data_IF_310521919527
#
_entry.id   IF_310521919527
#
_cell.length_a   1.000
_cell.length_b   1.000
_cell.length_c   1.000
_cell.angle_alpha   90.00
_cell.angle_beta   90.00
_cell.angle_gamma   90.00
#
_symmetry.space_group_name_H-M   'P 1'
#
loop_
_entity.id
_entity.type
_entity.pdbx_description
1 polymer ?
#
# COMPACT_ATOMS: atom_id res chain seq x y z
N UNK A 1 -10.14 -1.23 -10.98
CA UNK A 1 -9.21 -1.89 -12.06
C UNK A 1 -9.36 -2.68 -12.31
N UNK A 2 -9.48 -3.35 -13.57
CA UNK A 2 -9.71 -4.69 -14.83
C UNK A 2 -8.86 -5.17 -15.01
N UNK A 3 -8.07 -6.72 -14.71
CA UNK A 3 -7.11 -7.28 -14.58
C UNK A 3 -7.52 -8.46 -16.32
N UNK A 4 -6.17 -8.63 -17.11
CA UNK A 4 -6.28 -9.21 -17.90
C UNK A 4 -6.66 -10.71 -17.86
N UNK A 5 -5.96 -11.48 -16.72
CA UNK A 5 -6.07 -12.52 -16.49
C UNK A 5 -5.88 -12.72 -14.30
N UNK A 6 -6.49 -13.74 -14.48
CA UNK A 6 -6.67 -14.25 -12.54
C UNK A 6 -5.71 -15.08 -12.36
N UNK A 7 -4.70 -15.41 -11.85
CA UNK A 7 -3.82 -16.60 -11.44
C UNK A 7 -4.82 -16.70 -9.82
N UNK A 8 -5.14 -17.87 -9.64
CA UNK A 8 -5.37 -18.37 -8.45
C UNK A 8 -5.29 -19.33 -7.44
N UNK A 9 -4.79 -19.70 -6.22
CA UNK A 9 -4.71 -20.64 -5.59
C UNK A 9 -6.42 -21.36 -5.42
N UNK A 10 -6.46 -22.87 -6.13
CA UNK A 10 -8.03 -23.15 -5.64
C UNK A 10 -8.39 -22.92 -4.02
N UNK A 11 -8.01 -23.00 -3.10
CA UNK A 11 -8.50 -22.68 -1.67
C UNK A 11 -8.78 -20.87 -1.53
N UNK A 12 -7.98 -20.11 -2.58
CA UNK A 12 -8.62 -18.83 -1.85
C UNK A 12 -10.31 -19.04 -2.87
N UNK A 13 -10.74 -19.38 -3.02
CA UNK A 13 -12.46 -19.74 -3.53
C UNK A 13 -13.20 -20.17 -2.07
N UNK A 14 -12.17 -20.46 -1.25
CA UNK A 14 -12.91 -21.06 0.48
C UNK A 14 -13.40 -20.20 0.95
N UNK A 15 -12.89 -18.89 0.89
CA UNK A 15 -13.02 -18.07 1.68
C UNK A 15 -14.53 -16.99 0.96
N UNK A 16 -14.70 -15.72 1.47
CA UNK A 16 -15.38 -15.32 1.33
C UNK A 16 -15.48 -14.03 0.22
N UNK A 17 -14.50 -13.23 0.54
CA UNK A 17 -13.56 -12.54 -0.73
C UNK A 17 -13.26 -13.00 -2.06
N UNK A 18 -12.45 -14.50 -1.84
CA UNK A 18 -12.24 -15.17 -2.70
C UNK A 18 -13.69 -15.31 -4.11
N UNK A 19 -14.60 -15.84 -3.20
CA UNK A 19 -15.57 -16.07 -3.85
C UNK A 19 -15.88 -14.37 -4.35
N UNK A 20 -16.23 -13.60 -3.69
CA UNK A 20 -17.03 -12.43 -4.53
C UNK A 20 -16.11 -11.76 -5.14
N UNK A 21 -14.35 -11.86 -5.55
CA UNK A 21 -13.22 -11.61 -6.31
C UNK A 21 -13.93 -12.35 -7.84
N UNK A 22 -14.29 -13.57 -7.68
CA UNK A 22 -14.65 -14.57 -9.10
C UNK A 22 -15.73 -14.69 -9.36
N UNK A 23 -16.89 -13.44 -8.90
CA UNK A 23 -17.88 -13.03 -9.53
C UNK A 23 -17.86 -12.02 -10.26
N UNK A 24 -17.19 -11.03 -9.06
CA UNK A 24 -16.73 -9.45 -9.92
C UNK A 24 -16.16 -10.05 -11.29
N UNK A 25 -14.82 -10.92 -11.29
CA UNK A 25 -14.01 -10.99 -12.15
C UNK A 25 -14.56 -12.20 -12.98
N UNK A 26 -15.60 -12.32 -13.08
CA UNK A 26 -16.03 -13.57 -14.11
C UNK A 26 -16.23 -13.94 -15.45
N UNK A 27 -16.13 -12.46 -16.34
CA UNK A 27 -15.57 -12.70 -17.52
C UNK A 27 -14.03 -12.45 -17.78
N UNK A 28 -13.53 -12.84 -17.08
CA UNK A 28 -11.71 -12.45 -16.58
C UNK A 28 -11.62 -13.74 -16.93
N UNK A 29 -10.07 -14.31 -17.27
CA UNK A 29 -9.53 -15.68 -17.32
C UNK A 29 -8.84 -16.46 -16.07
N UNK A 30 -9.94 -17.00 -15.74
CA UNK A 30 -9.03 -17.45 -14.28
C UNK A 30 -8.62 -19.12 -14.18
N UNK A 31 -6.84 -18.82 -14.00
CA UNK A 31 -5.57 -19.81 -13.90
C UNK A 31 -5.46 -20.31 -12.54
N UNK A 32 -5.81 -21.32 -12.75
CA UNK A 32 -5.62 -22.32 -11.45
C UNK A 32 -4.16 -22.54 -11.21
N UNK A 33 -3.33 -22.48 -10.16
CA UNK A 33 -1.91 -22.55 -9.21
C UNK A 33 -1.65 -23.09 -8.12
N UNK A 34 -0.63 -23.26 -7.89
CA UNK A 34 -0.34 -24.09 -6.98
C UNK A 34 -0.01 -23.09 -5.58
N UNK A 35 0.95 -22.50 -5.89
CA UNK A 35 1.39 -21.20 -4.83
C UNK A 35 1.44 -19.74 -5.62
N UNK A 36 1.18 -18.79 -5.08
CA UNK A 36 1.06 -17.55 -5.43
C UNK A 36 1.97 -16.45 -5.06
N UNK A 37 3.19 -17.35 -4.71
CA UNK A 37 4.80 -17.09 -4.94
C UNK A 37 5.65 -17.49 -5.52
N UNK A 38 4.77 -18.89 -6.27
CA UNK A 38 6.04 -19.39 -7.38
C UNK A 38 4.89 -19.59 -8.63
N UNK A 39 4.91 -19.07 -9.36
CA UNK A 39 4.14 -19.23 -10.75
C UNK A 39 4.64 -19.29 -11.82
N UNK A 40 5.74 -20.50 -12.09
CA UNK A 40 6.26 -21.08 -13.10
C UNK A 40 6.83 -19.67 -14.54
N UNK A 41 4.82 -20.14 -15.07
CA UNK A 41 4.61 -19.53 -15.99
C UNK A 41 4.63 -17.82 -16.24
N UNK A 42 4.98 -17.28 -15.24
CA UNK A 42 4.89 -15.64 -14.73
C UNK A 42 6.91 -15.36 -14.84
N UNK A 43 7.46 -16.54 -13.94
CA UNK A 43 8.65 -16.32 -13.92
C UNK A 43 9.84 -16.37 -15.06
N UNK A 44 9.46 -16.90 -15.90
CA UNK A 44 10.37 -17.71 -16.83
C UNK A 44 10.08 -16.95 -18.27
N UNK A 45 8.98 -15.97 -17.78
CA UNK A 45 9.09 -14.34 -19.03
C UNK A 45 10.13 -13.97 -18.76
N UNK A 46 10.29 -13.36 -20.79
CA UNK A 46 11.37 -11.87 -20.00
C UNK A 46 10.87 -11.04 -19.71
N UNK A 47 11.78 -10.01 -19.47
CA UNK A 47 11.81 -9.03 -18.19
C UNK A 47 10.49 -7.64 -19.28
N UNK A 48 11.20 -7.98 -20.51
CA UNK A 48 10.20 -6.74 -21.44
C UNK A 48 8.52 -7.49 -21.03
N UNK A 49 8.33 -8.29 -20.65
CA UNK A 49 6.75 -8.97 -20.53
C UNK A 49 6.66 -8.28 -19.53
N UNK A 50 7.39 -7.76 -18.37
CA UNK A 50 7.20 -6.67 -16.95
C UNK A 50 5.49 -5.58 -17.04
N UNK A 51 5.69 -4.75 -18.11
CA UNK A 51 4.48 -4.10 -17.49
C UNK A 51 3.41 -4.55 -18.16
N UNK A 52 2.95 -5.76 -18.66
CA UNK A 52 1.68 -6.48 -19.24
C UNK A 52 1.34 -7.53 -17.94
N UNK A 53 2.90 -7.88 -17.32
CA UNK A 53 2.35 -8.98 -15.76
C UNK A 53 1.88 -7.84 -14.68
N UNK A 54 1.99 -6.85 -14.87
CA UNK A 54 1.78 -5.63 -13.59
C UNK A 54 0.06 -5.59 -14.19
N UNK A 55 -0.61 -6.03 -15.41
CA UNK A 55 -1.79 -5.65 -15.04
C UNK A 55 -2.74 -7.12 -15.15
N UNK A 56 -2.23 -8.17 -14.71
CA UNK A 56 -2.39 -9.49 -13.87
C UNK A 56 -2.45 -9.57 -12.66
N UNK A 57 -3.94 -10.11 -12.29
CA UNK A 57 -3.92 -9.96 -10.49
C UNK A 57 -3.66 -11.63 -10.31
N UNK A 58 -3.65 -12.09 -9.12
CA UNK A 58 -3.23 -13.01 -8.18
C UNK A 58 -3.96 -13.48 -7.14
N UNK A 59 -4.34 -13.80 -6.78
CA UNK A 59 -5.58 -14.17 -5.72
C UNK A 59 -5.04 -15.60 -5.06
N UNK A 60 -4.33 -15.39 -3.81
CA UNK A 60 -4.23 -16.72 -3.00
C UNK A 60 -4.62 -16.63 -1.27
N UNK A 61 -4.07 -17.43 -0.44
CA UNK A 61 -4.38 -17.38 0.84
C UNK A 61 -3.17 -16.77 1.30
N UNK A 62 -2.90 -15.74 2.39
CA UNK A 62 -1.75 -15.80 2.83
C UNK A 62 -1.19 -16.74 4.46
N UNK A 63 -0.59 -17.40 4.29
CA UNK A 63 0.22 -18.99 4.30
C UNK A 63 0.75 -18.12 6.04
N UNK A 64 1.79 -17.75 5.77
CA UNK A 64 2.57 -16.46 7.38
C UNK A 64 1.80 -15.42 7.72
N UNK A 65 1.66 -15.39 8.84
CA UNK A 65 1.29 -14.57 9.33
C UNK A 65 2.41 -13.48 10.24
N UNK A 66 3.57 -13.83 9.92
CA UNK A 66 4.71 -13.66 11.05
C UNK A 66 4.90 -12.13 11.03
N UNK A 67 4.68 -11.24 12.00
CA UNK A 67 5.40 -10.14 12.49
C UNK A 67 6.49 -9.82 12.61
N UNK A 68 7.37 -8.85 11.88
CA UNK A 68 8.38 -8.24 12.25
C UNK A 68 8.66 -7.15 12.35
N UNK A 69 9.39 -7.10 13.60
CA UNK A 69 9.98 -6.22 14.01
C UNK A 69 10.27 -4.74 13.48
N UNK A 70 10.13 -3.60 13.60
CA UNK A 70 10.45 -2.17 13.10
C UNK A 70 10.77 -1.01 14.03
N UNK A 71 11.74 -0.40 13.50
CA UNK A 71 12.38 0.59 14.37
C UNK A 71 11.88 1.89 13.98
N UNK A 72 10.67 2.24 12.86
CA UNK A 72 10.46 3.47 12.79
C UNK A 72 8.93 3.71 12.75
N UNK A 73 8.37 4.53 11.96
CA UNK A 73 7.29 4.90 12.23
C UNK A 73 6.11 3.64 12.83
N UNK A 74 6.44 2.63 12.35
CA UNK A 74 5.24 1.50 13.25
C UNK A 74 7.03 0.49 14.37
N UNK A 75 6.38 -0.64 15.17
CA UNK A 75 6.77 -1.25 15.82
C UNK A 75 6.73 -2.78 15.13
N UNK A 76 6.01 -2.68 14.31
CA UNK A 76 5.76 -4.29 13.53
C UNK A 76 5.64 -3.99 11.96
N UNK A 77 6.26 -4.55 10.98
CA UNK A 77 5.65 -5.06 9.76
C UNK A 77 5.11 -5.87 9.61
N UNK A 78 3.75 -6.23 9.16
CA UNK A 78 2.57 -7.45 9.19
C UNK A 78 2.65 -7.59 7.79
N UNK A 79 2.47 -9.07 7.58
CA UNK A 79 1.87 -9.31 6.56
C UNK A 79 0.71 -9.31 6.48
N UNK A 80 -0.05 -8.82 4.88
CA UNK A 80 -1.34 -7.88 5.20
C UNK A 80 -2.04 -8.45 3.67
N UNK A 81 -3.15 -7.71 3.61
CA UNK A 81 -4.33 -8.60 2.55
C UNK A 81 -3.43 -7.83 0.88
N UNK A 82 -2.58 -7.52 0.68
CA UNK A 82 -1.60 -7.36 -0.69
C UNK A 82 -0.07 -7.52 -0.66
N UNK A 83 0.29 -8.14 -1.92
CA UNK A 83 1.84 -7.52 -2.02
C UNK A 83 2.24 -7.45 -3.35
N UNK A 84 3.33 -6.98 -4.24
CA UNK A 84 3.27 -5.90 -5.30
C UNK A 84 2.66 -4.85 -5.22
N UNK A 85 2.21 -4.50 -6.77
CA UNK A 85 1.49 -2.99 -7.29
C UNK A 85 1.04 -2.98 -8.56
N UNK A 86 0.45 -2.80 -9.31
CA UNK A 86 -0.11 -2.75 -10.28
C UNK A 86 0.97 -1.14 -10.89
N UNK A 87 0.78 -0.05 -10.20
CA UNK A 87 2.64 0.59 -10.69
C UNK A 87 3.84 0.38 -10.61
N UNK A 88 4.37 1.30 -11.44
CA UNK A 88 5.85 0.88 -11.83
C UNK A 88 6.90 2.19 -11.71
N UNK A 89 6.52 2.20 -10.56
CA UNK A 89 7.84 3.12 -9.60
C UNK A 89 8.87 2.70 -10.12
N UNK A 90 10.11 3.57 -11.08
CA UNK A 90 11.46 2.68 -11.19
C UNK A 90 12.90 2.33 -10.25
N UNK A 91 12.35 3.35 -9.17
CA UNK A 91 13.35 2.98 -7.87
C UNK A 91 12.44 2.20 -7.18
N UNK A 92 11.55 1.12 -7.31
CA UNK A 92 10.64 0.43 -6.46
C UNK A 92 11.09 -0.69 -5.61
N UNK A 93 11.58 -0.58 -4.33
CA UNK A 93 12.00 -1.87 -4.16
C UNK A 93 11.33 -2.78 -3.97
N UNK A 94 10.34 -3.26 -4.30
CA UNK A 94 9.71 -4.57 -4.08
C UNK A 94 9.89 -4.79 -5.37
N UNK A 95 10.51 -4.59 -6.42
CA UNK A 95 11.54 -4.67 -7.73
C UNK A 95 12.59 -5.33 -6.97
N UNK A 96 13.54 -5.28 -5.95
CA UNK A 96 14.51 -5.89 -5.73
C UNK A 96 14.05 -7.19 -4.88
N UNK A 97 12.81 -7.21 -4.21
CA UNK A 97 12.46 -8.65 -3.39
C UNK A 97 11.85 -9.33 -4.59
N UNK A 98 10.96 -8.98 -5.45
CA UNK A 98 9.87 -9.88 -6.12
C UNK A 98 10.27 -9.78 -7.70
N UNK A 99 11.36 -9.00 -8.08
CA UNK A 99 11.55 -8.88 -9.34
C UNK A 99 10.88 -8.38 -10.49
N UNK A 100 10.74 -8.81 -11.34
CA UNK A 100 9.44 -9.37 -12.88
C UNK A 100 8.00 -9.76 -12.11
N UNK A 101 8.13 -10.32 -10.91
CA UNK A 101 7.05 -10.65 -10.15
C UNK A 101 6.59 -9.59 -9.15
N UNK A 102 7.20 -8.48 -9.10
CA UNK A 102 6.05 -7.44 -8.02
C UNK A 102 4.60 -7.23 -8.74
N UNK A 103 4.13 -7.83 -9.19
CA UNK A 103 2.47 -7.81 -9.82
C UNK A 103 1.74 -7.93 -8.52
N UNK A 104 0.58 -7.55 -8.63
CA UNK A 104 -0.38 -7.37 -7.59
C UNK A 104 -1.02 -8.69 -7.15
N UNK A 105 -0.91 -9.21 -5.81
CA UNK A 105 -1.38 -10.30 -5.25
C UNK A 105 -2.48 -9.33 -4.23
N UNK A 106 -3.41 -10.80 -4.27
CA UNK A 106 -4.39 -10.47 -3.19
C UNK A 106 -4.51 -11.46 -2.08
N UNK A 107 -4.57 -11.72 -0.92
CA UNK A 107 -4.98 -12.34 0.05
C UNK A 107 -6.02 -12.73 0.76
N UNK A 108 -6.44 -13.95 0.22
CA UNK A 108 -8.48 -13.63 0.46
C UNK A 108 -8.90 -13.83 2.11
N UNK A 109 -7.89 -14.14 3.07
CA UNK A 109 -8.16 -14.28 4.41
C UNK A 109 -8.45 -12.99 5.49
N UNK A 110 -8.45 -12.21 5.42
CA UNK A 110 -7.93 -11.01 5.75
C UNK A 110 -8.74 -10.80 6.93
N UNK A 111 -9.36 -12.04 7.44
CA UNK A 111 -10.26 -12.09 9.05
C UNK A 111 -9.04 -12.24 9.74
N UNK A 112 -8.24 -13.69 9.80
CA UNK A 112 -7.43 -14.07 9.68
C UNK A 112 -5.94 -12.99 10.14
N UNK A 113 -5.53 -12.33 9.32
CA UNK A 113 -4.71 -11.03 9.29
C UNK A 113 -4.98 -10.23 10.20
N UNK A 114 -6.37 -9.80 10.48
CA UNK A 114 -6.63 -9.12 11.08
C UNK A 114 -6.99 -8.96 12.59
N UNK A 115 -7.24 -10.87 12.32
CA UNK A 115 -7.36 -10.97 14.24
C UNK A 115 -6.11 -10.93 14.65
N UNK A 116 -5.28 -11.51 14.04
CA UNK A 116 -3.76 -11.66 14.26
C UNK A 116 -3.15 -10.25 15.02
N UNK A 117 -3.45 -9.47 14.39
CA UNK A 117 -2.96 -7.95 14.52
C UNK A 117 -3.63 -7.35 16.19
N UNK A 118 -5.11 -7.66 16.38
CA UNK A 118 -5.47 -7.51 17.27
C UNK A 118 -5.45 -8.23 18.33
N UNK A 119 -4.83 -9.48 18.22
CA UNK A 119 -4.47 -10.10 19.46
C UNK A 119 -3.22 -9.75 19.86
N UNK A 120 -2.44 -9.46 19.20
CA UNK A 120 -0.99 -8.75 19.42
C UNK A 120 -1.10 -7.51 20.20
N UNK A 121 -2.05 -6.65 19.59
CA UNK A 121 -2.00 -5.23 20.09
C UNK A 121 -2.73 -5.80 21.61
N UNK A 122 -3.72 -6.21 21.80
CA UNK A 122 -4.42 -6.47 23.24
C UNK A 122 -3.82 -6.62 24.09
N UNK A 123 -2.57 -8.08 23.90
CA UNK A 123 -1.96 -8.54 24.69
C UNK A 123 -0.35 -7.34 24.86
N UNK A 124 -0.24 -6.33 24.49
CA UNK A 124 0.85 -5.22 24.36
C UNK A 124 0.47 -4.41 25.77
N UNK A 125 1.97 -4.47 26.67
CA UNK A 125 1.68 -3.40 27.23
C UNK A 125 1.62 -1.32 27.27
N UNK A 126 1.61 -1.74 26.02
CA UNK A 126 1.40 -0.21 25.88
C UNK A 126 1.34 -0.37 24.30
N UNK A 127 0.34 1.07 23.70
CA UNK A 127 0.00 0.98 21.94
C UNK A 127 1.31 0.49 21.11
N UNK A 128 1.02 0.20 20.11
CA UNK A 128 1.91 -0.68 18.72
C UNK A 128 1.36 -0.08 18.17
N UNK A 129 2.25 0.03 16.79
CA UNK A 129 1.96 0.60 15.50
C UNK A 129 2.24 -0.96 14.74
N UNK A 130 1.44 -0.62 13.90
CA UNK A 130 1.33 -1.87 12.57
C UNK A 130 1.04 -1.49 11.26
N UNK A 131 2.37 -2.08 10.30
CA UNK A 131 2.81 -1.18 9.17
C UNK A 131 2.32 -2.49 8.08
N UNK A 132 0.71 -2.30 7.96
CA UNK A 132 -0.20 -2.73 6.49
C UNK A 132 0.45 -2.99 5.00
N UNK A 133 1.00 -1.60 4.89
CA UNK A 133 1.17 -1.71 3.56
C UNK A 133 2.57 -1.58 3.32
N UNK A 134 3.55 -2.63 3.89
CA UNK A 134 4.74 -2.09 3.62
C UNK A 134 5.26 -2.97 2.48
N UNK A 135 4.22 -3.66 1.93
CA UNK A 135 4.66 -4.87 0.46
C UNK A 135 3.71 -4.46 -0.70
N UNK A 136 2.94 -3.40 -0.37
CA UNK A 136 1.94 -3.12 -1.22
C UNK A 136 1.00 -1.90 -1.13
N UNK A 137 0.25 -1.04 -2.31
CA UNK A 137 -0.55 -0.22 -1.75
C UNK A 137 -1.95 0.01 -1.81
N UNK A 138 -1.79 0.24 -0.37
CA UNK A 138 -3.63 -0.52 0.66
C UNK A 138 -4.55 0.70 -0.61
N UNK A 139 -4.13 1.52 -0.73
CA UNK A 139 -5.72 2.43 -1.48
C UNK A 139 -5.72 2.34 -2.40
N UNK A 140 -4.58 2.12 -3.12
CA UNK A 140 -4.73 1.25 -4.69
C UNK A 140 -5.56 -0.29 -4.49
N UNK A 141 -5.05 -1.14 -3.50
CA UNK A 141 -5.16 -2.69 -4.00
C UNK A 141 -7.27 -2.28 -3.27
N UNK A 142 -7.55 -1.20 -2.36
CA UNK A 142 -8.61 -0.85 -2.18
C UNK A 142 -9.94 -0.58 -3.64
N UNK A 143 -9.44 -0.42 -4.38
CA UNK A 143 -10.25 -0.16 -5.22
C UNK A 143 -10.07 -1.28 -6.01
N UNK A 144 -10.03 -2.61 -5.24
CA UNK A 144 -10.24 -3.77 -6.04
C UNK A 144 -10.99 -4.74 -4.73
N UNK A 145 -11.03 -4.64 -3.52
CA UNK A 145 -11.19 -5.47 -2.90
C UNK A 145 -11.89 -4.81 -1.64
N UNK A 146 -12.14 -3.27 -1.89
CA UNK A 146 -12.78 -2.78 -0.28
C UNK A 146 -12.21 -2.90 1.10
N UNK A 147 -11.10 -3.85 1.30
CA UNK A 147 -10.12 -4.68 2.14
C UNK A 147 -9.79 -3.16 3.29
N UNK A 148 -9.45 -2.14 2.85
CA UNK A 148 -9.16 -1.26 3.60
C UNK A 148 -10.42 -0.36 4.65
N UNK A 149 -11.20 -0.33 3.58
CA UNK A 149 -12.38 0.30 4.16
C UNK A 149 -12.69 -0.79 5.47
N UNK A 150 -12.86 -2.05 4.65
CA UNK A 150 -13.03 -3.32 6.17
C UNK A 150 -12.08 -3.28 7.03
N UNK A 151 -11.09 -3.20 6.89
CA UNK A 151 -9.82 -2.95 7.93
C UNK A 151 -9.76 -2.26 9.03
N UNK A 152 -10.32 -0.94 8.69
CA UNK A 152 -9.99 0.79 9.24
C UNK A 152 -11.46 0.17 9.81
N UNK A 153 -12.44 0.19 9.51
CA UNK A 153 -13.93 -0.27 10.54
C UNK A 153 -13.83 -1.40 11.49
N UNK A 154 -13.22 -2.39 10.97
CA UNK A 154 -13.03 -3.78 12.40
C UNK A 154 -11.68 -2.98 12.64
N UNK A 155 -10.82 -2.72 12.53
CA UNK A 155 -9.48 -2.56 13.59
C UNK A 155 -10.24 -1.40 14.09
N UNK A 156 -10.77 -0.10 13.86
CA UNK A 156 -11.28 0.94 14.58
C UNK A 156 -11.57 0.79 15.70
N UNK A 157 -12.83 -0.29 16.03
CA UNK A 157 -13.30 -0.68 16.89
C UNK A 157 -12.34 -1.40 18.24
N UNK A 158 -11.15 -1.70 18.13
CA UNK A 158 -10.13 -2.03 19.47
C UNK A 158 -9.99 -0.70 20.07
N UNK A 159 -9.68 -1.22 21.25
CA UNK A 159 -9.06 -0.43 22.12
C UNK A 159 -7.80 -0.21 22.20
N UNK A 160 -6.75 -0.56 21.62
CA UNK A 160 -5.08 -0.87 21.49
C UNK A 160 -4.55 -0.85 20.26
N UNK A 161 -3.32 -0.20 20.19
CA UNK A 161 -2.89 -0.14 18.95
C UNK A 161 -3.02 0.61 17.77
N UNK A 162 -2.21 0.99 16.81
CA UNK A 162 -2.64 1.57 15.98
C UNK A 162 -2.50 0.90 14.52
N UNK A 163 -3.11 1.22 13.31
CA UNK A 163 -2.62 0.48 11.99
C UNK A 163 -1.98 1.94 11.59
N UNK A 164 -0.40 1.69 10.61
CA UNK A 164 -0.76 2.48 9.89
C UNK A 164 0.14 1.98 7.94
N UNK A 165 -0.41 2.96 7.16
CA UNK A 165 -0.38 2.63 5.85
C UNK A 165 0.31 3.70 4.90
N UNK A 166 1.41 3.71 4.05
CA UNK A 166 1.38 4.80 2.93
C UNK A 166 1.05 4.27 1.82
N UNK A 167 0.84 5.46 0.79
CA UNK A 167 0.18 5.49 -0.38
C UNK A 167 0.57 6.69 -0.92
N UNK A 168 0.76 6.50 -2.20
CA UNK A 168 0.96 7.34 -3.76
C UNK A 168 -0.26 8.01 -4.47
N UNK A 169 -1.47 7.30 -3.67
CA UNK A 169 -2.71 7.43 -4.66
C UNK A 169 -3.66 8.39 -4.01
N UNK A 170 -4.38 8.90 -4.64
CA UNK A 170 -5.75 10.27 -4.27
C UNK A 170 -6.56 9.80 -3.48
N UNK A 171 -7.50 8.23 -4.36
CA UNK A 171 -8.45 7.54 -4.25
C UNK A 171 -8.86 7.67 -2.61
N UNK A 172 -8.80 8.61 -1.99
CA UNK A 172 -9.05 8.01 -0.18
C UNK A 172 -10.39 8.73 0.00
N UNK A 173 -11.65 9.19 -0.87
CA UNK A 173 -12.84 9.34 -0.68
C UNK A 173 -13.75 8.21 0.24
N UNK A 174 -13.52 6.85 -0.42
CA UNK A 174 -14.24 5.72 0.60
C UNK A 174 -13.35 5.66 1.67
N UNK A 175 -12.51 6.23 2.26
CA UNK A 175 -12.36 6.01 3.31
C UNK A 175 -12.09 7.36 4.86
N UNK A 176 -12.99 8.37 3.84
CA UNK A 176 -12.90 9.54 4.75
C UNK A 176 -14.35 9.57 5.40
N UNK A 177 -15.47 8.82 5.77
CA UNK A 177 -16.46 8.02 6.59
C UNK A 177 -16.28 7.46 7.46
N UNK A 178 -15.63 6.94 7.63
CA UNK A 178 -15.01 5.10 8.42
C UNK A 178 -15.07 6.08 9.70
N UNK A 179 -15.44 5.18 10.53
CA UNK A 179 -15.31 4.71 12.32
C UNK A 179 -13.27 4.23 12.57
N UNK A 180 -12.75 5.48 11.94
CA UNK A 180 -11.21 5.11 12.78
C UNK A 180 -10.73 5.27 13.70
N UNK A 181 -11.64 6.15 14.51
CA UNK A 181 -11.36 6.11 15.99
C UNK A 181 -9.85 6.50 16.79
N UNK A 182 -9.57 7.48 15.82
CA UNK A 182 -8.04 7.69 16.11
C UNK A 182 -6.59 6.79 16.05
N UNK A 183 -7.25 5.46 15.42
CA UNK A 183 -6.53 3.96 15.39
C UNK A 183 -5.57 3.70 13.85
N UNK A 184 -5.99 5.29 13.08
CA UNK A 184 -5.19 4.50 11.78
C UNK A 184 -4.48 6.12 11.46
N UNK A 185 -3.41 5.73 10.87
CA UNK A 185 -2.37 6.69 10.95
C UNK A 185 -1.96 6.44 8.90
N UNK A 186 -2.52 7.20 8.18
CA UNK A 186 -2.71 7.63 6.51
C UNK A 186 -1.07 8.11 6.17
N UNK A 187 -0.61 7.60 5.40
CA UNK A 187 0.82 8.23 5.02
C UNK A 187 0.79 8.11 3.74
N UNK A 188 1.63 9.79 3.20
CA UNK A 188 1.52 10.08 2.19
C UNK A 188 2.92 10.00 1.25
N UNK A 189 3.06 9.48 0.33
CA UNK A 189 4.24 9.60 -0.11
C UNK A 189 4.45 10.57 -1.27
N UNK A 190 5.43 11.44 -0.79
CA UNK A 190 5.42 12.90 -2.09
C UNK A 190 6.84 13.11 -2.76
N UNK A 191 7.13 13.46 -3.66
CA UNK A 191 8.44 13.45 -4.12
C UNK A 191 8.12 15.47 -4.94
N UNK A 192 9.49 16.05 -5.72
CA UNK A 192 9.24 16.97 -6.86
C UNK A 192 8.31 16.53 -8.08
N UNK A 193 7.33 17.40 -8.05
CA UNK A 193 6.75 16.75 -9.71
C UNK A 193 6.96 16.70 -10.70
N UNK A 194 8.12 16.58 -10.99
CA UNK A 194 9.05 16.94 -12.54
C UNK A 194 9.37 15.15 -12.06
N UNK A 195 10.10 14.91 -10.91
CA UNK A 195 10.52 13.16 -10.25
C UNK A 195 9.24 12.40 -10.41
N UNK A 196 8.27 12.56 -10.01
CA UNK A 196 7.12 11.70 -10.28
C UNK A 196 6.53 11.55 -11.51
N UNK A 197 6.57 12.65 -12.37
CA UNK A 197 6.37 12.54 -13.63
C UNK A 197 7.36 12.25 -14.79
N UNK A 198 8.57 11.96 -14.19
CA UNK A 198 9.71 10.84 -14.99
C UNK A 198 9.64 9.44 -14.20
N UNK A 199 9.69 9.27 -13.09
CA UNK A 199 9.49 7.98 -12.70
C UNK A 199 8.51 7.07 -11.93
N UNK A 200 7.48 7.78 -11.17
CA UNK A 200 6.72 7.14 -10.72
C UNK A 200 5.24 6.65 -12.19
N UNK A 201 5.14 6.28 -12.16
CA UNK A 201 4.49 5.74 -13.01
C UNK A 201 3.10 4.81 -12.80
N UNK A 202 1.89 5.72 -13.25
CA UNK A 202 0.94 5.04 -13.12
C UNK A 202 0.27 5.22 -11.41
N UNK A 203 0.78 6.04 -10.92
CA UNK A 203 1.08 7.00 -9.24
C UNK A 203 0.14 8.23 -9.50
N UNK A 204 -0.27 8.90 -8.47
CA UNK A 204 -1.44 10.50 -8.55
C UNK A 204 -0.06 11.43 -8.31
N UNK A 205 -0.34 12.56 -9.14
CA UNK A 205 0.59 13.50 -9.08
C UNK A 205 0.52 14.52 -7.79
N UNK A 206 1.32 15.10 -7.60
CA UNK A 206 1.71 15.57 -6.20
C UNK A 206 0.49 16.40 -5.48
N UNK A 207 0.14 17.23 -6.84
CA UNK A 207 -1.21 18.24 -6.31
C UNK A 207 -2.38 17.20 -5.66
N UNK A 208 -2.68 16.14 -6.30
CA UNK A 208 -3.45 15.29 -5.79
C UNK A 208 -3.28 14.77 -4.69
N UNK A 209 -2.01 14.24 -4.44
CA UNK A 209 -1.60 13.94 -3.04
C UNK A 209 -1.81 14.99 -1.74
N UNK A 210 -1.69 15.66 -1.80
CA UNK A 210 -1.83 17.01 -0.91
C UNK A 210 -2.99 17.31 -0.83
N UNK A 211 -4.05 16.86 -1.86
CA UNK A 211 -5.34 17.38 -1.77
C UNK A 211 -6.05 16.11 -1.18
N UNK A 212 -5.65 14.78 -1.44
CA UNK A 212 -5.67 13.32 -0.55
C UNK A 212 -5.33 13.68 1.25
N UNK A 213 -4.22 14.58 1.22
CA UNK A 213 -3.66 14.13 2.48
C UNK A 213 -4.58 15.27 3.66
N UNK A 214 -4.72 16.85 2.80
CA UNK A 214 -5.48 17.38 3.65
C UNK A 214 -7.07 17.07 3.66
N UNK A 215 -7.96 16.56 3.23
CA UNK A 215 -9.20 15.13 3.07
C UNK A 215 -8.76 14.49 4.38
N UNK A 216 -7.89 13.83 4.22
CA UNK A 216 -7.80 12.68 5.80
C UNK A 216 -7.46 13.73 6.74
N UNK A 217 -6.88 14.40 7.16
CA UNK A 217 -6.40 15.61 7.53
C UNK A 217 -8.00 15.97 8.62
N UNK A 218 -8.84 16.07 7.49
CA UNK A 218 -10.07 16.65 7.81
C UNK A 218 -10.98 15.97 8.15
N UNK A 219 -11.07 15.14 7.67
CA UNK A 219 -11.70 13.76 8.12
C UNK A 219 -11.23 13.21 9.83
N UNK A 220 -10.16 14.05 10.60
CA UNK A 220 -9.72 13.41 11.65
C UNK A 220 -8.53 12.35 11.61
N UNK A 221 -8.39 12.08 10.46
CA UNK A 221 -7.21 10.78 10.58
C UNK A 221 -5.85 11.47 11.21
N UNK A 222 -5.11 10.33 11.52
CA UNK A 222 -3.89 10.57 11.57
C UNK A 222 -2.84 10.98 10.39
N UNK A 223 -2.32 11.61 9.99
CA UNK A 223 -1.53 11.38 8.77
C UNK A 223 -0.04 11.92 8.53
N UNK A 224 0.55 11.29 8.12
CA UNK A 224 2.30 11.51 7.62
C UNK A 224 2.77 12.04 6.49
N UNK A 225 3.56 12.36 6.05
CA UNK A 225 4.21 12.99 4.83
C UNK A 225 5.25 11.77 5.07
N UNK A 226 5.74 11.25 3.57
CA UNK A 226 7.21 10.41 3.07
C UNK A 226 7.86 11.13 2.13
N UNK A 227 8.88 11.70 2.49
CA UNK A 227 9.70 12.16 1.06
C UNK A 227 10.78 11.10 0.99
N UNK A 228 10.05 9.94 -0.17
CA UNK A 228 10.41 8.81 -0.29
C UNK A 228 10.12 8.28 -1.45
N UNK A 229 11.70 8.12 -2.34
CA UNK A 229 12.99 8.36 -1.90
C UNK A 229 13.42 9.58 -2.23
N UNK A 230 14.32 10.46 -1.48
CA UNK A 230 15.45 11.26 -1.91
C UNK A 230 16.21 11.03 -3.01
N UNK A 231 16.02 11.54 -4.19
CA UNK A 231 16.79 11.03 -5.52
C UNK A 231 17.42 12.36 -5.78
N UNK A 232 18.84 12.28 -5.42
CA UNK A 232 19.91 13.39 -6.47
C UNK A 232 20.25 13.59 -7.65
N UNK A 233 19.14 14.26 -8.40
CA UNK A 233 19.48 14.66 -9.50
C UNK A 233 20.48 16.11 -9.73
N UNK A 234 20.66 16.60 -10.81
CA UNK A 234 21.52 17.66 -10.96
C UNK A 234 21.19 18.72 -9.89
N UNK A 235 19.95 18.86 -10.46
CA UNK A 235 19.32 20.52 -9.48
C UNK A 235 18.48 20.09 -8.14
N UNK A 236 18.26 18.82 -7.34
CA UNK A 236 18.08 18.44 -6.66
C UNK A 236 17.17 19.65 -5.53
N UNK A 237 18.21 20.35 -5.09
CA UNK A 237 17.87 21.30 -3.97
C UNK A 237 17.22 22.23 -4.42
N UNK A 238 16.99 22.55 -5.67
CA UNK A 238 16.07 23.49 -5.74
C UNK A 238 14.28 22.51 -6.16
N UNK A 239 14.52 21.34 -6.72
CA UNK A 239 13.24 20.89 -6.33
C UNK A 239 12.87 20.48 -5.18
N UNK A 240 13.71 19.99 -4.30
CA UNK A 240 13.43 19.61 -3.20
C UNK A 240 13.06 20.90 -2.39
N UNK A 241 13.79 22.14 -2.41
CA UNK A 241 12.98 23.59 -1.97
C UNK A 241 11.48 23.82 -2.14
N UNK A 242 10.91 23.77 -3.57
CA UNK A 242 10.16 23.74 -4.25
C UNK A 242 9.06 22.98 -3.89
N UNK A 243 9.30 21.61 -3.51
CA UNK A 243 8.79 20.82 -3.01
C UNK A 243 7.78 20.84 -1.40
N UNK A 244 8.88 22.00 -0.87
CA UNK A 244 8.79 22.15 0.85
C UNK A 244 8.17 23.84 0.92
N UNK A 245 8.25 24.22 0.00
CA UNK A 245 7.42 25.90 -0.37
C UNK A 245 6.00 25.40 -1.10
N UNK A 246 5.98 24.41 -1.55
CA UNK A 246 4.38 24.15 -2.24
C UNK A 246 3.56 23.40 -1.08
N UNK A 247 4.39 22.41 -0.63
CA UNK A 247 3.55 21.63 0.91
C UNK A 247 2.73 22.63 2.26
N UNK A 248 4.39 23.35 2.00
CA UNK A 248 3.83 24.98 3.37
C UNK A 248 2.65 25.28 2.47
N UNK A 249 2.35 26.19 1.12
CA UNK A 249 1.41 26.90 0.37
C UNK A 249 -0.24 25.86 0.72
N UNK A 250 0.19 24.79 -0.08
CA UNK A 250 -0.95 24.09 -0.40
C UNK A 250 -1.51 22.76 0.82
N UNK A 251 -0.81 22.96 2.17
CA UNK A 251 -1.96 21.76 2.95
C UNK A 251 -2.24 22.83 4.17
N UNK A 252 -3.30 22.19 4.64
CA UNK A 252 -3.92 23.55 5.16
C UNK A 252 -3.97 23.39 6.72
N UNK A 253 -3.98 24.28 7.40
CA UNK A 253 -3.44 24.57 8.87
C UNK A 253 -3.61 23.34 9.65
N UNK A 254 -5.04 22.58 9.70
CA UNK A 254 -5.25 21.49 10.49
C UNK A 254 -4.08 20.57 9.62
N UNK A 255 -3.84 20.16 8.64
CA UNK A 255 -2.41 19.24 8.14
C UNK A 255 -1.02 19.89 8.95
N UNK A 256 -1.26 20.90 8.39
CA UNK A 256 0.43 21.25 9.46
C UNK A 256 0.43 21.29 10.75
N UNK A 257 -0.58 21.56 11.90
CA UNK A 257 -0.47 21.21 13.14
C UNK A 257 -0.51 19.76 13.58
N UNK A 258 -0.75 18.87 12.44
CA UNK A 258 -0.49 17.36 13.52
C UNK A 258 0.35 16.49 12.59
N UNK A 259 1.27 17.34 11.38
CA UNK A 259 1.36 16.11 10.57
C UNK A 259 3.23 16.00 10.85
N UNK A 260 3.59 14.60 11.29
CA UNK A 260 5.25 14.30 10.38
C UNK A 260 5.43 13.86 9.41
N UNK A 261 7.04 14.42 9.29
CA UNK A 261 7.43 14.04 8.02
C UNK A 261 8.56 12.66 8.65
N UNK A 262 8.12 11.53 7.38
CA UNK A 262 9.84 10.59 7.02
C UNK A 262 10.67 11.21 6.27
N UNK A 263 11.89 11.21 5.87
CA UNK A 263 12.75 11.32 4.79
C UNK A 263 13.53 9.91 4.97
N UNK A 264 13.34 9.13 3.30
CA UNK A 264 14.35 7.88 3.35
C UNK A 264 14.74 8.40 1.81
N UNK A 265 15.95 8.20 2.21
CA UNK A 265 17.07 8.22 1.19
C UNK A 265 17.27 7.28 0.30
N UNK A 266 17.40 7.40 -0.98
CA UNK A 266 17.45 6.27 -2.06
C UNK A 266 18.46 5.38 -2.12
N UNK A 267 17.75 3.71 -1.44
CA UNK A 267 19.26 2.98 -1.54
C UNK A 267 19.02 2.36 -2.62
N UNK A 268 20.58 2.10 -2.98
CA UNK A 268 21.00 1.57 -4.45
C UNK A 268 21.17 -0.66 -3.38
N UNK A 269 20.20 -0.77 -3.99
CA UNK A 269 20.25 -2.66 -3.47
C UNK A 269 20.64 -3.32 -5.08
N UNK A 270 22.04 -3.39 -4.70
CA UNK A 270 22.77 -4.56 -5.83
C UNK A 270 22.12 -5.71 -5.45
N UNK A 271 21.30 -6.10 -6.63
CA UNK A 271 21.25 -7.42 -6.88
C UNK A 271 22.28 -8.07 -7.85
#
# INVERSE_FOLDING_TARGET
MKPDKVFYEPAALKYALGKTLKETFNDIPWIAIENHNNIEQLRTRSNQEFPKMKRHLIVGVRKSLKHTPNHKVSDFLVPYTSSGCTAMCLYCYLVCNYNKCSYLRLFVNREQMLYKIIKTAEEAEKDLVFEIGSNSDMVLENTITQNLEWTIQNFGKNKKGLITFPTKFDMVEPLLPLDHNGRVIMRMSVNPQEIISKIEFGTSQLKNRIRALNQMCQADYKAGILIAPVIFVENWKELYSKLIDQLADELSEKTKSQIFIEIIFMTYSYV
#
